data_IF_144571979934
#
_entry.id   IF_144571979934
#
_cell.length_a   1.000
_cell.length_b   1.000
_cell.length_c   1.000
_cell.angle_alpha   90.00
_cell.angle_beta   90.00
_cell.angle_gamma   90.00
#
_symmetry.space_group_name_H-M   'P 1'
#
loop_
_entity.id
_entity.type
_entity.pdbx_description
1 polymer ?
#
# COMPACT_ATOMS: atom_id res chain seq x y z
N UNK A 1 -17.31 -12.83 8.57
CA UNK A 1 -17.74 -12.62 6.98
C UNK A 1 -17.03 -13.25 6.31
N UNK A 2 -17.51 -14.04 4.92
CA UNK A 2 -16.49 -14.29 3.93
C UNK A 2 -15.69 -13.25 2.98
N UNK A 3 -14.44 -13.49 3.18
CA UNK A 3 -13.43 -11.96 2.71
C UNK A 3 -13.84 -12.39 1.35
N UNK A 4 -14.27 -11.40 0.52
CA UNK A 4 -14.59 -11.60 -1.03
C UNK A 4 -12.77 -11.06 -1.03
N UNK A 5 -12.07 -12.19 -1.56
CA UNK A 5 -10.58 -11.60 -1.92
C UNK A 5 -10.82 -11.05 -3.28
N UNK A 6 -10.53 -9.95 -3.62
CA UNK A 6 -10.50 -9.86 -4.99
C UNK A 6 -9.22 -10.03 -5.08
N UNK A 7 -8.64 -10.41 -6.06
CA UNK A 7 -7.17 -10.56 -6.45
C UNK A 7 -6.52 -9.73 -7.29
N UNK A 8 -5.12 -9.79 -7.43
CA UNK A 8 -4.77 -8.48 -7.61
C UNK A 8 -4.71 -7.96 -9.36
N UNK A 9 -5.79 -9.33 -10.07
CA UNK A 9 -6.13 -9.02 -11.50
C UNK A 9 -7.61 -8.98 -11.27
N UNK A 10 -8.41 -7.92 -11.75
CA UNK A 10 -9.82 -7.89 -12.63
C UNK A 10 -10.28 -8.31 -13.48
N UNK A 11 -10.88 -9.11 -13.34
CA UNK A 11 -11.34 -9.90 -14.32
C UNK A 11 -11.97 -9.04 -15.98
N UNK A 12 -11.27 -8.15 -16.86
CA UNK A 12 -11.97 -7.77 -17.70
C UNK A 12 -11.95 -7.89 -18.79
N UNK A 13 -12.37 -8.66 -19.68
CA UNK A 13 -12.36 -9.29 -21.52
C UNK A 13 -12.28 -7.63 -21.97
N UNK A 14 -11.15 -7.22 -22.08
CA UNK A 14 -10.49 -6.23 -23.23
C UNK A 14 -9.24 -6.18 -23.54
N UNK A 15 -9.61 -6.78 -25.38
CA UNK A 15 -8.19 -6.85 -26.02
C UNK A 15 -7.74 -5.25 -26.09
N UNK A 16 -6.89 -5.31 -25.64
CA UNK A 16 -6.02 -4.00 -25.57
C UNK A 16 -4.82 -3.66 -25.59
N UNK A 17 -4.29 -2.89 -26.76
CA UNK A 17 -2.66 -2.32 -27.00
C UNK A 17 -1.65 -2.10 -25.44
N UNK A 18 -0.43 -2.96 -26.25
CA UNK A 18 0.72 -3.52 -25.47
C UNK A 18 0.82 -1.86 -24.39
N UNK A 19 0.45 -1.15 -24.36
CA UNK A 19 1.18 0.17 -23.71
C UNK A 19 1.82 -0.09 -22.27
N UNK A 20 2.77 -0.07 -22.10
CA UNK A 20 3.78 -0.23 -20.92
C UNK A 20 2.96 1.32 -20.15
N UNK A 21 3.54 0.82 -18.68
CA UNK A 21 3.59 2.03 -17.51
C UNK A 21 4.53 2.41 -17.42
N UNK A 22 5.17 3.56 -17.31
CA UNK A 22 6.55 3.53 -17.26
C UNK A 22 6.52 4.56 -15.78
N UNK A 23 7.67 4.18 -15.04
CA UNK A 23 8.19 4.03 -13.84
C UNK A 23 7.35 5.60 -13.79
N UNK A 24 6.76 5.68 -12.58
CA UNK A 24 5.93 7.08 -11.76
C UNK A 24 7.59 7.72 -11.40
N UNK A 25 7.64 8.87 -11.52
CA UNK A 25 8.70 10.06 -11.22
C UNK A 25 8.16 9.84 -9.41
N UNK A 26 9.53 10.38 -8.89
CA UNK A 26 9.34 10.42 -7.54
C UNK A 26 8.27 11.97 -7.02
N UNK A 27 7.81 12.85 -7.66
CA UNK A 27 6.99 13.73 -7.86
C UNK A 27 5.47 13.19 -7.49
N UNK A 28 5.35 12.23 -8.48
CA UNK A 28 3.88 11.61 -8.47
C UNK A 28 4.07 10.59 -7.34
N UNK A 29 5.03 9.93 -6.98
CA UNK A 29 4.72 8.83 -5.95
C UNK A 29 4.70 9.58 -4.25
N UNK A 30 5.09 10.72 -4.88
CA UNK A 30 5.03 11.64 -3.35
C UNK A 30 3.55 11.81 -2.77
N UNK A 31 2.98 12.55 -4.11
CA UNK A 31 1.83 12.65 -4.19
C UNK A 31 0.60 11.20 -4.43
N UNK A 32 1.05 10.02 -4.84
CA UNK A 32 -0.05 8.89 -4.74
C UNK A 32 0.24 8.57 -2.82
N UNK A 33 1.24 8.70 -3.00
CA UNK A 33 1.80 8.72 -0.96
C UNK A 33 0.74 8.99 -0.42
N UNK A 34 0.94 10.54 -0.60
CA UNK A 34 0.08 11.34 0.18
C UNK A 34 -1.48 11.08 0.23
N UNK A 35 -1.75 11.08 -0.95
CA UNK A 35 -3.24 10.95 -1.18
C UNK A 35 -4.40 9.53 -0.47
N UNK A 36 -3.18 8.54 -0.94
CA UNK A 36 -3.47 6.96 0.15
C UNK A 36 -3.52 7.09 1.73
N UNK A 37 -2.49 7.94 1.85
CA UNK A 37 -2.38 8.71 3.52
C UNK A 37 -3.57 9.23 4.03
N UNK A 38 -3.71 10.30 3.04
CA UNK A 38 -4.87 11.33 3.63
C UNK A 38 -6.25 10.48 3.99
N UNK A 39 -6.52 9.69 3.10
CA UNK A 39 -7.80 8.46 2.96
C UNK A 39 -7.67 7.88 4.17
N UNK A 40 -6.65 7.34 4.49
CA UNK A 40 -6.43 6.18 5.90
C UNK A 40 -6.42 7.35 7.01
N UNK A 41 -6.06 8.14 7.31
CA UNK A 41 -6.26 9.54 8.12
C UNK A 41 -7.43 9.21 8.48
N UNK A 42 -8.56 10.10 7.34
CA UNK A 42 -9.71 10.39 7.34
C UNK A 42 -10.32 8.67 8.02
N UNK A 43 -10.40 7.68 7.57
CA UNK A 43 -10.77 6.54 7.90
C UNK A 43 -10.82 5.93 9.40
N UNK A 44 -9.32 5.81 9.53
CA UNK A 44 -8.51 5.21 10.57
C UNK A 44 -8.66 5.97 12.01
N UNK A 45 -8.93 7.41 11.95
CA UNK A 45 -8.90 8.36 12.92
C UNK A 45 -7.21 8.39 13.11
N UNK A 46 -6.09 8.60 12.40
CA UNK A 46 -5.17 8.91 12.74
C UNK A 46 -4.61 10.22 13.57
N UNK A 47 -3.78 9.99 14.30
CA UNK A 47 -3.00 11.38 14.82
C UNK A 47 -2.11 11.41 13.83
N UNK A 48 -1.43 12.64 14.53
CA UNK A 48 -0.29 13.09 13.68
C UNK A 48 1.01 12.23 13.20
N UNK A 49 1.28 11.71 14.68
CA UNK A 49 2.64 11.11 14.53
C UNK A 49 2.36 10.24 13.15
N UNK A 50 1.06 9.27 14.01
CA UNK A 50 0.74 8.25 12.91
C UNK A 50 0.24 8.53 11.46
N UNK A 51 0.25 9.85 10.88
CA UNK A 51 -0.02 10.24 9.80
C UNK A 51 1.16 10.24 9.01
N UNK A 52 2.13 10.88 9.53
CA UNK A 52 3.69 10.80 9.14
C UNK A 52 3.99 9.70 8.26
N UNK A 53 4.21 8.74 9.63
CA UNK A 53 4.83 6.99 9.47
C UNK A 53 3.97 6.54 8.38
N UNK A 54 3.00 6.80 8.60
CA UNK A 54 2.06 5.72 7.40
C UNK A 54 2.52 6.44 5.97
N UNK A 55 2.77 7.97 5.94
CA UNK A 55 3.08 8.41 4.48
C UNK A 55 4.26 7.74 4.28
N UNK A 56 5.11 7.65 5.24
CA UNK A 56 6.58 7.05 4.84
C UNK A 56 6.39 5.63 4.31
N UNK A 57 5.80 4.79 5.17
CA UNK A 57 5.42 3.33 4.83
C UNK A 57 4.82 3.39 3.35
N UNK A 58 3.39 4.34 3.22
CA UNK A 58 3.00 4.12 1.85
C UNK A 58 3.71 4.60 0.66
N UNK A 59 4.69 5.25 1.25
CA UNK A 59 5.93 5.84 0.06
C UNK A 59 6.74 4.76 -0.31
N UNK A 60 7.42 4.24 0.32
CA UNK A 60 8.63 2.92 0.48
C UNK A 60 7.25 1.70 -0.07
N UNK A 61 6.15 1.56 0.25
CA UNK A 61 6.25 0.64 -0.58
C UNK A 61 5.63 0.39 -2.38
N UNK A 62 4.98 2.30 -2.10
CA UNK A 62 4.88 2.09 -4.01
C UNK A 62 6.30 2.86 -4.85
N UNK A 63 6.91 3.48 -4.05
CA UNK A 63 8.62 3.08 -4.69
C UNK A 63 9.03 1.95 -4.84
N UNK A 64 8.87 0.87 -3.92
CA UNK A 64 9.40 -0.72 -4.51
C UNK A 64 8.58 -1.15 -5.35
N UNK A 65 7.01 -0.75 -5.57
CA UNK A 65 6.48 -1.77 -6.76
C UNK A 65 6.92 -0.96 -7.75
N UNK A 66 6.88 0.09 -8.15
CA UNK A 66 7.05 0.90 -9.27
C UNK A 66 7.76 0.55 -10.54
N UNK A 67 9.11 -0.22 -9.73
CA UNK A 67 9.62 -0.74 -10.97
C UNK A 67 9.46 -2.16 -11.37
N UNK A 68 8.59 -2.85 -10.38
CA UNK A 68 8.27 -4.45 -10.56
C UNK A 68 6.73 -4.54 -11.63
N UNK A 69 5.99 -3.65 -11.37
CA UNK A 69 4.24 -3.22 -11.54
C UNK A 69 3.84 -4.25 -13.23
N UNK A 70 5.42 -3.54 -14.19
CA UNK A 70 5.29 -3.27 -15.69
C UNK A 70 5.32 -4.74 -15.76
N UNK A 71 6.47 -5.57 -15.02
CA UNK A 71 6.39 -7.61 -15.19
C UNK A 71 5.38 -7.77 -14.94
N UNK A 72 4.53 -7.75 -13.45
CA UNK A 72 3.44 -8.06 -12.74
C UNK A 72 2.32 -8.38 -13.38
N UNK A 73 1.78 -7.13 -14.68
CA UNK A 73 1.15 -6.77 -15.49
C UNK A 73 1.17 -7.89 -16.70
N UNK A 74 2.37 -8.26 -17.34
CA UNK A 74 2.58 -9.12 -18.22
C UNK A 74 2.96 -10.21 -17.49
N UNK A 75 2.52 -11.07 -16.33
CA UNK A 75 2.55 -12.34 -15.85
C UNK A 75 3.24 -12.92 -15.51
N UNK A 76 4.65 -11.85 -14.67
CA UNK A 76 5.90 -12.65 -14.60
C UNK A 76 5.86 -13.34 -13.23
N UNK A 77 5.80 -14.08 -12.65
CA UNK A 77 5.54 -14.96 -11.30
C UNK A 77 6.66 -14.28 -10.20
N UNK A 78 8.13 -13.87 -11.04
CA UNK A 78 8.77 -14.11 -9.83
C UNK A 78 8.81 -11.95 -9.72
N UNK A 79 7.91 -11.42 -10.35
CA UNK A 79 7.23 -9.93 -10.23
C UNK A 79 6.11 -9.63 -8.87
N UNK A 80 5.82 -10.82 -9.97
CA UNK A 80 4.42 -10.96 -8.96
C UNK A 80 4.65 -11.20 -7.28
N UNK A 81 5.94 -12.29 -7.12
CA UNK A 81 5.91 -12.52 -6.01
C UNK A 81 7.00 -11.56 -5.07
N UNK A 82 7.49 -10.57 -5.76
CA UNK A 82 8.38 -9.54 -4.98
C UNK A 82 6.95 -8.55 -5.02
N UNK A 83 6.04 -8.39 -5.57
CA UNK A 83 4.88 -7.90 -4.84
C UNK A 83 4.17 -7.74 -4.23
N UNK A 84 3.89 -8.61 -4.17
CA UNK A 84 3.30 -10.05 -2.31
C UNK A 84 3.87 -9.52 -1.43
N UNK A 85 5.03 -9.78 -1.45
CA UNK A 85 6.25 -9.82 -0.85
C UNK A 85 6.49 -8.21 -0.02
N UNK A 86 6.44 -7.29 -0.76
CA UNK A 86 6.16 -6.03 -0.58
C UNK A 86 5.07 -5.41 -0.26
N UNK A 87 4.03 -6.16 -0.16
CA UNK A 87 2.67 -5.81 0.46
C UNK A 87 2.56 -6.29 1.34
N UNK A 88 3.23 -7.78 1.63
CA UNK A 88 3.52 -7.96 3.00
C UNK A 88 4.16 -7.18 4.16
N UNK A 89 5.20 -6.59 3.82
CA UNK A 89 6.45 -5.86 4.60
C UNK A 89 5.69 -5.02 5.00
N UNK A 90 4.74 -3.95 4.12
CA UNK A 90 3.95 -2.75 4.18
C UNK A 90 3.09 -3.21 5.28
N UNK A 91 2.33 -3.79 5.22
CA UNK A 91 1.12 -4.47 6.04
C UNK A 91 1.51 -4.40 7.69
N UNK A 92 2.91 -5.17 7.23
CA UNK A 92 3.39 -5.62 8.80
C UNK A 92 3.81 -4.38 9.20
N UNK A 93 4.53 -3.17 8.56
CA UNK A 93 5.01 -2.18 8.89
C UNK A 93 3.47 -1.27 9.88
N UNK A 94 2.63 -1.14 9.11
CA UNK A 94 1.40 -0.68 9.42
C UNK A 94 0.77 -1.05 10.89
N UNK A 95 1.34 -2.55 11.23
CA UNK A 95 0.84 -3.27 12.57
C UNK A 95 1.74 -2.89 13.70
N UNK A 96 2.49 -1.71 13.28
CA UNK A 96 3.53 -1.35 14.44
C UNK A 96 2.87 0.16 14.46
N UNK A 97 2.58 0.57 13.76
CA UNK A 97 2.31 2.16 13.42
C UNK A 97 0.49 2.61 13.82
N UNK A 98 -0.25 1.38 13.57
CA UNK A 98 -1.88 1.36 13.99
C UNK A 98 -2.06 0.80 15.14
N UNK A 99 -2.96 1.17 15.94
CA UNK A 99 -3.82 0.63 17.43
C UNK A 99 -4.01 -0.68 16.68
N UNK A 100 -4.21 -1.66 17.71
CA UNK A 100 -4.73 -3.05 17.42
C UNK A 100 -6.09 -2.50 16.90
N UNK A 101 -6.96 -1.68 17.18
CA UNK A 101 -8.52 -1.05 16.35
C UNK A 101 -8.59 -0.66 15.12
N UNK A 102 -7.37 0.24 15.17
CA UNK A 102 -7.29 0.77 13.78
C UNK A 102 -7.09 -0.30 13.02
N UNK A 103 -5.76 -1.39 12.76
CA UNK A 103 -5.39 -2.16 12.29
C UNK A 103 -6.44 -3.21 12.09
N UNK A 104 -7.05 -3.85 12.55
CA UNK A 104 -8.52 -4.89 12.62
C UNK A 104 -9.46 -4.01 11.38
N UNK A 105 -9.70 -2.53 11.68
CA UNK A 105 -10.45 -1.62 10.69
C UNK A 105 -9.73 -1.59 9.10
N UNK A 106 -8.70 -1.34 9.51
CA UNK A 106 -7.68 -1.68 7.84
C UNK A 106 -7.40 -2.83 6.77
N UNK A 107 -8.11 -4.32 7.94
CA UNK A 107 -7.95 -5.31 7.30
C UNK A 107 -8.80 -5.54 6.25
N UNK A 108 -10.25 -4.94 6.95
CA UNK A 108 -11.47 -4.54 6.61
C UNK A 108 -11.87 -3.93 5.70
N UNK A 109 -10.39 -2.92 5.32
CA UNK A 109 -10.47 -2.27 3.99
C UNK A 109 -10.05 -2.58 2.76
N UNK A 110 -10.78 -3.14 2.02
CA UNK A 110 -9.68 -3.56 1.13
C UNK A 110 -9.07 -2.45 0.13
N UNK A 111 -9.22 -1.01 -0.32
CA UNK A 111 -8.75 -0.58 -0.88
C UNK A 111 -7.56 0.15 -0.16
N UNK A 112 -7.37 0.04 1.20
CA UNK A 112 -5.98 0.68 1.99
C UNK A 112 -4.76 -1.03 2.48
N UNK A 113 -5.95 -2.14 2.36
CA UNK A 113 -5.23 -3.33 2.89
C UNK A 113 -4.33 -4.00 1.38
N UNK A 114 -5.00 -4.15 0.07
CA UNK A 114 -4.64 -3.81 -0.93
C UNK A 114 -4.72 -3.04 -2.14
N UNK A 115 -4.13 -2.20 -2.17
CA UNK A 115 -3.97 -0.55 -2.58
C UNK A 115 -4.23 -0.68 -4.06
N UNK A 116 -3.63 -2.12 -4.54
CA UNK A 116 -3.17 -2.07 -6.15
C UNK A 116 -3.64 -3.12 -6.75
N UNK A 117 -4.59 -2.75 -8.11
CA UNK A 117 -5.31 -4.31 -8.83
C UNK A 117 -4.86 -3.61 -10.16
N UNK A 118 -4.69 -4.42 -11.03
CA UNK A 118 -4.36 -4.44 -12.46
C UNK A 118 -5.42 -5.27 -13.17
N UNK A 119 -5.81 -4.45 -14.51
CA UNK A 119 -6.84 -4.08 -15.55
C UNK A 119 -5.89 -3.69 -16.77
N UNK A 120 -6.26 -4.86 -17.81
CA UNK A 120 -5.72 -4.22 -19.52
C UNK A 120 -4.25 -3.97 -19.45
N UNK A 121 -3.54 -4.74 -19.13
CA UNK A 121 -1.72 -4.33 -19.28
C UNK A 121 -1.98 -3.35 -18.12
N UNK A 122 -2.71 -2.96 -17.39
CA UNK A 122 -1.81 -1.43 -16.75
C UNK A 122 -2.15 -2.00 -14.97
N UNK A 123 -1.83 -1.19 -14.12
CA UNK A 123 -2.55 -1.28 -12.85
C UNK A 123 -2.55 0.48 -12.34
N UNK A 124 -3.53 0.27 -11.42
CA UNK A 124 -4.08 1.32 -10.41
C UNK A 124 -4.31 1.46 -9.06
N UNK A 125 -4.38 2.33 -8.52
CA UNK A 125 -4.66 2.29 -7.14
C UNK A 125 -6.54 2.27 -6.87
N UNK A 126 -6.77 1.23 -5.91
CA UNK A 126 -8.00 1.22 -5.85
C UNK A 126 -8.94 2.21 -4.40
N UNK A 127 -7.92 2.78 -4.21
CA UNK A 127 -8.52 4.22 -3.65
C UNK A 127 -9.50 4.97 -4.34
N UNK A 128 -9.18 4.86 -5.57
CA UNK A 128 -9.80 5.88 -6.40
C UNK A 128 -11.23 5.34 -7.22
N UNK A 129 -11.46 4.25 -7.14
CA UNK A 129 -12.64 3.77 -7.55
C UNK A 129 -13.52 4.40 -6.12
N UNK A 130 -13.42 4.40 -5.04
CA UNK A 130 -13.59 4.64 -4.02
C UNK A 130 -13.62 6.40 -3.50
N UNK A 131 -12.55 7.17 -3.99
CA UNK A 131 -12.50 8.15 -4.02
C UNK A 131 -12.59 8.89 -4.76
N UNK A 132 -13.35 9.40 -5.89
CA UNK A 132 -14.13 9.86 -7.28
C UNK A 132 -12.57 11.42 -7.22
N UNK A 133 -12.98 11.81 -6.24
CA UNK A 133 -12.31 13.44 -6.48
C UNK A 133 -11.06 13.56 -5.79
N UNK A 134 -10.46 13.36 -6.93
CA UNK A 134 -8.61 12.97 -6.45
C UNK A 134 -8.13 14.39 -6.34
N UNK A 135 -8.70 15.62 -6.17
CA UNK A 135 -8.13 16.46 -5.56
C UNK A 135 -8.36 17.17 -4.01
N UNK A 136 -9.56 15.83 -3.15
CA UNK A 136 -9.91 16.19 -1.95
C UNK A 136 -8.78 15.71 -1.08
N UNK A 137 -7.90 16.48 -0.15
CA UNK A 137 -7.65 16.59 0.90
C UNK A 137 -8.08 16.74 2.23
N UNK A 138 -8.36 15.85 3.20
CA UNK A 138 -8.65 16.31 4.18
C UNK A 138 -7.52 16.81 5.37
N UNK A 139 -6.10 16.62 5.11
CA UNK A 139 -5.07 17.10 5.89
C UNK A 139 -4.05 17.54 5.07
N UNK A 140 -3.20 18.39 5.78
CA UNK A 140 -2.19 18.92 5.49
C UNK A 140 -1.30 18.05 4.95
N UNK A 141 -0.27 18.53 3.93
CA UNK A 141 1.00 17.69 3.50
C UNK A 141 1.91 16.97 5.01
N UNK A 142 2.29 15.88 4.97
CA UNK A 142 3.06 15.31 5.93
C UNK A 142 4.43 15.99 6.22
N UNK A 143 4.74 15.87 7.40
CA UNK A 143 6.17 17.00 7.80
C UNK A 143 7.18 16.54 6.35
N UNK A 144 7.44 15.27 6.39
CA UNK A 144 8.59 14.45 5.84
C UNK A 144 8.24 14.93 4.06
N UNK A 145 6.66 15.42 3.43
CA UNK A 145 6.76 15.15 2.59
C UNK A 145 7.37 15.48 1.15
N UNK A 146 8.46 16.44 1.48
CA UNK A 146 9.18 17.28 0.77
C UNK A 146 10.98 16.50 0.34
N UNK A 147 11.47 15.81 2.03
CA UNK A 147 12.06 15.37 2.11
C UNK A 147 12.23 13.86 2.38
N UNK A 148 11.48 13.07 2.38
CA UNK A 148 11.71 11.82 2.50
C UNK A 148 11.61 11.23 1.29
N UNK A 149 12.96 10.27 0.57
CA UNK A 149 13.29 9.74 -0.25
C UNK A 149 13.58 8.39 0.21
N UNK A 150 12.72 7.49 0.62
CA UNK A 150 12.43 6.47 0.93
C UNK A 150 13.44 5.78 2.17
N UNK A 151 14.23 5.11 2.71
CA UNK A 151 14.92 3.99 3.67
C UNK A 151 14.65 3.52 4.80
N UNK A 152 13.46 3.60 5.05
CA UNK A 152 12.88 2.99 6.20
C UNK A 152 12.03 1.77 5.81
N UNK A 153 12.34 1.20 4.46
CA UNK A 153 11.99 -0.34 4.30
C UNK A 153 12.94 -1.34 5.00
N UNK A 154 12.33 -2.84 5.22
CA UNK A 154 12.92 -3.55 6.28
C UNK A 154 14.51 -4.05 5.67
N UNK A 155 14.59 -3.96 4.02
CA UNK A 155 16.06 -4.28 3.60
C UNK A 155 17.23 -3.93 4.23
N UNK A 156 16.86 -2.56 4.46
CA UNK A 156 17.54 -1.44 4.96
C UNK A 156 17.95 -1.80 6.93
N UNK A 157 16.90 -2.41 7.52
CA UNK A 157 16.97 -2.36 8.86
C UNK A 157 17.03 -3.78 9.53
N UNK A 158 18.17 -4.49 8.49
CA UNK A 158 18.22 -6.26 9.55
C UNK A 158 16.75 -7.22 9.38
N UNK A 159 15.79 -6.62 8.23
CA UNK A 159 14.76 -7.19 8.31
C UNK A 159 13.76 -7.15 9.47
N UNK A 160 13.85 -6.46 10.15
CA UNK A 160 12.92 -5.45 10.87
C UNK A 160 12.02 -4.21 10.93
N UNK A 161 11.23 -4.31 11.43
CA UNK A 161 10.51 -3.11 10.95
C UNK A 161 11.16 -1.67 11.73
N UNK A 162 11.20 -0.49 10.74
CA UNK A 162 11.67 0.27 11.88
C UNK A 162 11.03 1.02 12.69
N UNK A 163 9.73 0.86 12.71
CA UNK A 163 8.75 1.66 13.20
C UNK A 163 8.55 0.80 14.46
N UNK A 164 8.83 -0.05 14.66
CA UNK A 164 8.82 -1.45 15.65
C UNK A 164 8.90 0.06 16.83
N UNK A 165 8.15 -0.51 18.18
CA UNK A 165 8.70 -0.19 19.76
C UNK A 165 8.03 1.77 19.20
N UNK A 166 8.11 2.24 18.37
CA UNK A 166 7.86 3.70 18.05
C UNK A 166 6.44 4.62 18.75
N UNK A 167 5.69 3.10 18.90
CA UNK A 167 4.34 3.33 19.14
C UNK A 167 4.00 2.96 20.51
N UNK A 168 3.64 3.61 21.82
CA UNK A 168 2.62 3.10 22.47
C UNK A 168 1.56 2.92 22.94
N UNK A 169 0.98 2.14 21.93
CA UNK A 169 0.12 1.27 22.01
C UNK A 169 -0.09 -0.35 21.77
N UNK A 170 -1.24 -1.16 22.05
CA UNK A 170 -1.26 -2.64 21.70
C UNK A 170 -1.27 -2.30 20.05
N UNK A 171 -0.26 -2.85 19.53
CA UNK A 171 -0.65 -3.85 18.60
C UNK A 171 -1.40 -4.81 18.05
N UNK A 172 -1.69 -5.23 16.92
CA UNK A 172 -2.46 -6.39 16.20
C UNK A 172 -1.41 -7.72 16.15
N UNK A 173 -1.79 -9.17 16.84
CA UNK A 173 -0.94 -10.12 16.47
C UNK A 173 -1.37 -11.81 15.95
N UNK A 174 -2.58 -10.96 15.12
CA UNK A 174 -3.16 -12.29 14.28
C UNK A 174 -2.52 -11.81 13.04
N UNK A 175 -2.73 -12.56 12.11
CA UNK A 175 -2.42 -13.31 10.64
C UNK A 175 -2.86 -11.62 9.28
N UNK A 176 -2.11 -11.35 8.95
CA UNK A 176 -1.72 -10.27 8.10
C UNK A 176 -1.12 -10.54 6.71
N UNK A 177 -0.33 -11.37 6.05
CA UNK A 177 -0.23 -11.87 4.60
C UNK A 177 -0.98 -12.56 3.96
N UNK A 178 -1.29 -11.38 3.03
CA UNK A 178 -1.81 -11.72 1.83
C UNK A 178 -1.21 -12.87 0.92
N UNK A 179 0.05 -12.86 1.07
CA UNK A 179 0.94 -13.80 0.55
C UNK A 179 -0.07 -15.23 1.02
N UNK A 180 0.09 -15.43 2.14
CA UNK A 180 -0.23 -16.57 2.69
C UNK A 180 -2.17 -17.09 2.18
N UNK A 181 -2.77 -16.40 1.91
CA UNK A 181 -4.31 -16.37 1.58
C UNK A 181 -4.18 -16.28 0.00
N UNK A 182 -3.21 -16.13 -0.66
CA UNK A 182 -3.72 -16.63 -2.17
C UNK A 182 -2.86 -17.92 -2.37
N UNK A 183 -2.26 -18.39 -1.33
CA UNK A 183 -1.60 -19.91 -1.47
C UNK A 183 -2.97 -21.09 -1.00
N UNK A 184 -3.92 -20.45 -0.22
CA UNK A 184 -5.18 -21.42 0.40
C UNK A 184 -6.15 -21.78 -0.59
N UNK A 185 -5.84 -20.67 -2.06
CA UNK A 185 -7.28 -21.06 -2.90
C UNK A 185 -6.92 -22.37 -4.08
#
# INVERSE_FOLDING_TARGET
MKRIVFSLFLFGLIAGSNTCMAAMSNSKIRKEAHFLTDKMAHELNLNMIQYNDVYEINYDFIFSINHIMDDVVRGNSRALDKYYHNLDIRNDDLRWVLSERQYRRFLDIEYFYRPVYASGNKWYFRVYITYTNHSLFYLSKPNSYNTYHGGHHRINHNHTSYYKDKHNHAHYNGAYSVKSENVSM
#
